data_IF_511227852721
#
_entry.id   IF_511227852721
#
_cell.length_a   1.000
_cell.length_b   1.000
_cell.length_c   1.000
_cell.angle_alpha   90.00
_cell.angle_beta   90.00
_cell.angle_gamma   90.00
#
_symmetry.space_group_name_H-M   'P 1'
#
loop_
_entity.id
_entity.type
_entity.pdbx_description
1 polymer ?
#
# COMPACT_ATOMS: atom_id res chain seq x y z
N UNK A 1 14.95 8.07 4.49
CA UNK A 1 13.87 8.71 3.93
C UNK A 1 12.41 7.95 4.52
N UNK A 2 11.38 7.89 4.51
CA UNK A 2 10.24 7.02 5.03
C UNK A 2 8.84 6.71 4.16
N UNK A 3 8.80 5.60 4.14
CA UNK A 3 7.36 5.07 3.41
C UNK A 3 6.20 5.09 4.21
N UNK A 4 5.35 5.65 3.63
CA UNK A 4 4.17 5.30 4.12
C UNK A 4 3.13 4.78 2.79
N UNK A 5 1.69 4.04 3.70
CA UNK A 5 0.84 3.48 2.79
C UNK A 5 -0.60 3.99 2.76
N UNK A 6 -1.48 3.77 1.81
CA UNK A 6 -2.98 4.11 1.58
C UNK A 6 -3.45 2.86 1.09
N UNK A 7 -5.08 2.60 1.51
CA UNK A 7 -5.22 1.61 0.57
C UNK A 7 -6.68 2.28 0.26
N UNK A 8 -6.64 1.53 -1.62
CA UNK A 8 -7.59 2.10 -2.48
C UNK A 8 -8.51 1.31 -2.80
N UNK A 9 -9.95 1.32 -3.37
CA UNK A 9 -10.86 0.60 -3.28
C UNK A 9 -11.06 0.74 -5.20
N UNK A 10 -11.35 -0.01 -5.36
CA UNK A 10 -12.11 -0.24 -6.64
C UNK A 10 -12.59 -1.01 -6.98
N UNK A 11 -13.70 -0.89 -7.99
CA UNK A 11 -15.10 -1.11 -8.36
C UNK A 11 -15.82 -0.66 -8.85
N UNK A 12 -16.62 -1.37 -9.69
CA UNK A 12 -18.15 -0.68 -10.43
C UNK A 12 -18.55 -0.24 -9.19
N UNK A 13 -19.57 1.13 -8.64
CA UNK A 13 -20.07 1.77 -7.79
C UNK A 13 -21.49 0.62 -7.56
N UNK A 14 -21.94 0.04 -8.36
CA UNK A 14 -23.31 -0.41 -8.05
C UNK A 14 -23.22 -2.21 -8.31
N UNK A 15 -22.27 -2.60 -7.85
CA UNK A 15 -21.83 -4.26 -7.44
C UNK A 15 -20.94 -4.79 -7.21
N UNK A 16 -21.06 -5.29 -5.58
CA UNK A 16 -20.01 -5.83 -5.05
C UNK A 16 -19.66 -6.87 -5.71
N UNK A 17 -18.22 -7.42 -5.51
CA UNK A 17 -17.34 -7.20 -4.80
C UNK A 17 -16.42 -5.99 -4.81
N UNK A 18 -15.89 -4.85 -4.18
CA UNK A 18 -15.19 -4.00 -4.18
C UNK A 18 -13.81 -4.51 -3.68
N UNK A 19 -12.30 -4.86 -4.95
CA UNK A 19 -11.35 -4.72 -5.05
C UNK A 19 -10.32 -3.80 -4.04
N UNK A 20 -9.90 -4.38 -3.02
CA UNK A 20 -8.77 -3.55 -2.04
C UNK A 20 -7.36 -3.79 -2.61
N UNK A 21 -6.47 -2.88 -2.48
CA UNK A 21 -4.91 -2.65 -2.90
C UNK A 21 -4.25 -1.98 -1.95
N UNK A 22 -3.18 -1.83 -1.42
CA UNK A 22 -2.38 -1.25 -0.89
C UNK A 22 -1.73 -0.36 -1.67
N UNK A 23 -0.95 0.57 -1.58
CA UNK A 23 -0.12 1.55 -2.11
C UNK A 23 0.74 2.04 -1.07
N UNK A 24 2.24 2.48 -1.75
CA UNK A 24 3.13 2.87 -1.02
C UNK A 24 3.63 3.75 -1.84
N UNK A 25 3.73 4.93 -0.93
CA UNK A 25 4.54 6.24 -1.34
C UNK A 25 5.05 6.81 -0.49
N UNK A 26 6.16 8.06 -0.67
CA UNK A 26 7.13 8.70 0.26
C UNK A 26 6.46 9.53 0.94
N UNK A 27 6.76 9.81 2.19
CA UNK A 27 6.52 10.59 3.09
C UNK A 27 6.80 11.85 3.00
N UNK A 28 7.36 12.15 2.60
CA UNK A 28 8.04 13.74 1.86
C UNK A 28 7.69 14.38 0.60
N UNK A 29 6.91 13.12 0.03
CA UNK A 29 6.29 13.56 -1.57
C UNK A 29 4.93 14.47 -1.04
N UNK A 30 5.04 15.64 -1.14
CA UNK A 30 3.66 16.26 -0.94
C UNK A 30 2.49 15.42 -2.33
N UNK A 31 3.09 15.47 -3.15
CA UNK A 31 1.62 14.80 -4.15
C UNK A 31 1.84 13.37 -4.14
N UNK A 32 2.18 12.91 -2.85
CA UNK A 32 1.96 11.91 -2.76
C UNK A 32 1.80 10.56 -3.88
N UNK A 33 2.78 10.96 -5.00
CA UNK A 33 2.88 9.88 -5.90
C UNK A 33 2.96 8.74 -5.42
N UNK A 34 2.62 7.60 -6.06
CA UNK A 34 2.50 6.15 -5.97
C UNK A 34 3.75 5.56 -6.30
N UNK A 35 4.48 5.09 -5.72
CA UNK A 35 6.24 4.02 -5.45
C UNK A 35 5.50 2.60 -5.66
N UNK A 36 4.61 2.06 -4.85
CA UNK A 36 4.61 0.67 -4.98
C UNK A 36 2.72 0.69 -4.59
N UNK A 37 2.58 -0.32 -5.42
CA UNK A 37 1.13 -1.46 -5.28
C UNK A 37 1.57 -2.76 -5.50
N UNK A 38 0.58 -2.86 -4.27
CA UNK A 38 0.13 -4.29 -4.32
C UNK A 38 -0.34 -4.80 -5.67
N UNK A 39 0.47 -6.37 -5.69
CA UNK A 39 -0.54 -6.88 -7.25
C UNK A 39 -1.60 -7.83 -6.23
N UNK A 40 -2.12 -7.97 -5.33
CA UNK A 40 -3.02 -8.64 -5.07
C UNK A 40 -4.44 -7.84 -5.09
N UNK A 41 -5.23 -8.88 -5.16
CA UNK A 41 -6.84 -8.45 -5.08
C UNK A 41 -7.41 -8.65 -4.02
N UNK A 42 -7.65 -7.83 -2.74
CA UNK A 42 -8.09 -8.17 -2.10
C UNK A 42 -9.66 -7.99 -1.67
N UNK A 43 -10.75 -8.92 -0.99
CA UNK A 43 -11.60 -8.53 -0.76
C UNK A 43 -12.18 -7.81 0.27
N UNK A 44 -11.17 -7.76 1.23
CA UNK A 44 -11.08 -7.10 2.17
C UNK A 44 -10.08 -5.94 2.77
N UNK A 45 -10.51 -4.80 3.06
CA UNK A 45 -9.68 -4.06 3.92
C UNK A 45 -8.63 -4.16 4.87
N UNK A 46 -8.97 -5.09 5.70
CA UNK A 46 -7.36 -5.60 6.50
C UNK A 46 -6.07 -6.60 5.86
N UNK A 47 -7.25 -7.54 4.52
CA UNK A 47 -5.65 -8.12 4.09
C UNK A 47 -5.17 -7.03 3.25
N UNK A 48 -5.74 -6.32 2.62
CA UNK A 48 -4.94 -4.86 1.54
C UNK A 48 -3.95 -4.43 3.02
N UNK A 49 -4.52 -3.72 4.30
CA UNK A 49 -3.78 -3.41 4.90
C UNK A 49 -2.72 -4.33 5.66
N UNK A 50 -3.14 -5.58 5.52
CA UNK A 50 -1.89 -6.64 6.11
C UNK A 50 -1.14 -6.37 5.05
N UNK A 51 -1.20 -6.82 3.58
CA UNK A 51 -0.19 -6.95 2.45
C UNK A 51 1.04 -5.36 2.74
N UNK A 52 0.44 -3.96 2.56
CA UNK A 52 1.45 -2.81 2.80
C UNK A 52 2.00 -3.36 4.00
N UNK A 53 1.64 -3.67 4.90
CA UNK A 53 2.17 -3.31 6.35
C UNK A 53 3.51 -4.16 6.12
N UNK A 54 3.06 -5.85 5.27
CA UNK A 54 4.61 -6.52 5.23
C UNK A 54 5.76 -5.85 4.12
N UNK A 55 5.20 -4.98 3.36
CA UNK A 55 5.76 -4.40 2.46
C UNK A 55 6.26 -3.27 2.63
N UNK A 56 6.27 -2.29 4.03
CA UNK A 56 6.31 -1.42 4.52
C UNK A 56 7.28 -1.81 5.69
N UNK A 57 7.43 -3.13 6.24
CA UNK A 57 8.23 -3.76 7.26
C UNK A 57 9.80 -3.95 6.21
N UNK A 58 9.65 -4.10 4.90
CA UNK A 58 10.91 -4.90 3.97
C UNK A 58 11.19 -3.31 4.22
N UNK A 59 10.61 -2.60 3.93
CA UNK A 59 10.91 -0.81 3.13
C UNK A 59 11.74 -0.69 4.56
N UNK A 60 11.58 -0.75 5.49
CA UNK A 60 12.51 -0.56 6.62
C UNK A 60 13.59 -1.13 7.22
N UNK A 61 13.52 -2.50 6.77
CA UNK A 61 14.78 -3.41 6.70
C UNK A 61 15.75 -2.49 6.10
N UNK A 62 15.90 -2.57 4.83
CA UNK A 62 16.21 -2.27 3.60
C UNK A 62 17.11 -0.89 3.62
N UNK A 63 16.07 -0.31 4.70
CA UNK A 63 16.57 1.50 4.89
C UNK A 63 17.67 1.20 6.27
N UNK A 64 17.71 0.24 7.21
CA UNK A 64 18.12 0.24 8.59
C UNK A 64 19.88 -0.86 8.05
N UNK A 65 19.64 -1.48 7.24
CA UNK A 65 21.16 -2.04 6.32
C UNK A 65 21.92 -1.67 6.10
N UNK A 66 21.37 -0.30 5.51
CA UNK A 66 22.44 0.82 5.30
C UNK A 66 23.06 1.79 5.54
N UNK A 67 23.10 1.63 7.23
CA UNK A 67 23.57 2.33 7.87
C UNK A 67 25.05 2.38 8.55
#
# INVERSE_FOLDING_TARGET
MGFKMRIIASGRHSAPPLIYRAEGYETDDRFRERKWTCSHEHLSVDEAVRCGNEWLARQRDEFSETA
#
